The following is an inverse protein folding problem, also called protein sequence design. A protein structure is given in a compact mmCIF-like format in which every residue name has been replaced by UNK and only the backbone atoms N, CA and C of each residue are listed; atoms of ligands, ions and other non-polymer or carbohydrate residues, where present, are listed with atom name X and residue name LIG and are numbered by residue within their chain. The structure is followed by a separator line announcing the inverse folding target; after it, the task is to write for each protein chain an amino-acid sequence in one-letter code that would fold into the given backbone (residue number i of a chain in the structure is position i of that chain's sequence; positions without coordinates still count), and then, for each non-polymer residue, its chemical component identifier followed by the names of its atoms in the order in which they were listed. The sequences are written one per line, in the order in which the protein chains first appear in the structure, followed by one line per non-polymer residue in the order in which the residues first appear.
data_IF_422551321434
#
_entry.id   IF_422551321434
#
_cell.length_a   1.000
_cell.length_b   1.000
_cell.length_c   1.000
_cell.angle_alpha   90.00
_cell.angle_beta   90.00
_cell.angle_gamma   90.00
#
_symmetry.space_group_name_H-M   'P 1'
#
loop_
_entity.id
_entity.type
_entity.pdbx_description
1 polymer ?
#
# COMPACT_ATOMS: atom_id res chain seq x y z
N UNK A 1 -2.38 35.84 -2.02
CA UNK A 1 -1.44 34.77 -2.06
C UNK A 1 -2.11 33.50 -0.85
N UNK A 2 -3.25 33.09 -1.73
CA UNK A 2 -4.04 32.28 -0.95
C UNK A 2 -3.78 30.51 -0.88
N UNK A 3 -3.74 29.56 0.06
CA UNK A 3 -3.15 28.63 0.20
C UNK A 3 -4.31 27.75 -0.58
N UNK A 4 -4.20 26.73 -1.64
CA UNK A 4 -4.45 26.00 -2.20
C UNK A 4 -4.97 24.86 -1.20
N UNK A 5 -5.81 24.99 -0.35
CA UNK A 5 -5.64 23.56 0.97
C UNK A 5 -6.96 23.77 1.51
N UNK A 6 -7.92 24.42 0.36
CA UNK A 6 -9.73 24.22 0.44
C UNK A 6 -10.13 23.52 -0.28
N UNK A 7 -11.16 22.93 -0.26
CA UNK A 7 -12.26 21.89 -0.19
C UNK A 7 -11.77 20.54 -1.31
N UNK A 8 -10.92 19.62 -1.07
CA UNK A 8 -11.58 18.03 -0.95
C UNK A 8 -12.43 17.72 -0.13
N UNK A 9 -13.74 17.35 -0.75
CA UNK A 9 -15.06 16.79 0.26
C UNK A 9 -14.46 15.47 0.19
N UNK A 10 -15.46 14.53 0.59
CA UNK A 10 -15.15 13.14 0.73
C UNK A 10 -15.23 12.59 -1.06
N UNK A 11 -15.06 13.31 -2.00
CA UNK A 11 -14.73 12.58 -3.60
C UNK A 11 -13.43 13.14 -3.46
N UNK A 12 -12.21 12.36 -3.24
CA UNK A 12 -11.35 12.08 -3.58
C UNK A 12 -11.11 11.56 -5.72
N UNK A 13 -10.88 12.06 -6.38
CA UNK A 13 -10.69 11.65 -7.66
C UNK A 13 -9.95 10.40 -7.59
N UNK A 14 -9.31 10.04 -6.98
CA UNK A 14 -8.88 8.42 -6.76
C UNK A 14 -9.38 7.71 -6.30
N UNK A 15 -10.13 8.23 -5.16
CA UNK A 15 -10.82 6.95 -4.46
C UNK A 15 -12.30 6.94 -4.93
N UNK A 16 -13.15 5.99 -5.53
CA UNK A 16 -14.09 5.09 -5.34
C UNK A 16 -14.60 4.96 -3.95
N UNK A 17 -15.84 5.09 -3.62
CA UNK A 17 -16.16 4.42 -2.59
C UNK A 17 -16.21 3.37 -2.04
N UNK A 18 -16.09 2.27 -0.71
CA UNK A 18 -15.64 0.97 -1.15
C UNK A 18 -16.87 1.00 -0.21
N UNK A 19 -17.99 -0.51 -0.60
CA UNK A 19 -18.48 -0.85 0.00
C UNK A 19 -18.65 -1.92 1.23
N UNK A 20 -18.87 -1.07 2.11
CA UNK A 20 -18.80 -1.73 3.52
C UNK A 20 -19.32 -2.73 4.03
N UNK A 21 -20.65 -3.03 3.14
CA UNK A 21 -21.20 -4.37 4.01
C UNK A 21 -20.72 -5.69 2.92
N UNK A 22 -19.87 -5.41 1.83
CA UNK A 22 -18.98 -7.02 1.16
C UNK A 22 -17.57 -6.63 1.36
N UNK A 23 -16.86 -5.98 2.64
CA UNK A 23 -15.49 -6.10 3.04
C UNK A 23 -15.37 -5.85 2.03
N UNK A 24 -15.23 -5.13 1.18
CA UNK A 24 -14.49 -4.45 -0.07
C UNK A 24 -12.58 -3.74 0.76
N UNK A 25 -11.96 -4.06 -0.24
CA UNK A 25 -10.37 -3.41 -0.43
C UNK A 25 -10.01 -2.99 -1.28
N UNK A 26 -8.62 -1.72 -1.04
CA UNK A 26 -8.46 -1.95 -2.37
C UNK A 26 -7.02 -2.44 -2.68
N UNK A 27 -6.14 -2.80 -3.44
CA UNK A 27 -5.00 -3.80 -3.59
C UNK A 27 -3.97 -2.78 -4.52
N UNK A 28 -2.91 -2.46 -4.49
CA UNK A 28 -1.62 -1.62 -5.41
C UNK A 28 -1.49 -2.59 -6.63
N UNK A 29 -0.97 -2.25 -7.83
CA UNK A 29 -0.62 -3.14 -8.68
C UNK A 29 0.32 -2.03 -8.74
N UNK A 30 1.68 -2.57 -9.00
CA UNK A 30 2.94 -1.45 -9.09
C UNK A 30 3.04 -2.11 -10.81
N UNK A 31 3.02 -0.68 -11.88
CA UNK A 31 3.34 -0.51 -13.14
C UNK A 31 4.74 -0.58 -13.52
N UNK A 32 5.11 -0.24 -14.47
CA UNK A 32 6.67 0.41 -15.10
C UNK A 32 6.77 1.87 -14.69
N UNK A 33 7.99 1.75 -14.43
CA UNK A 33 7.51 3.26 -14.02
C UNK A 33 7.32 4.67 -14.99
N UNK A 34 7.34 5.17 -14.56
CA UNK A 34 6.97 6.58 -15.72
C UNK A 34 7.77 7.11 -16.37
N UNK A 35 7.73 7.65 -17.31
CA UNK A 35 9.06 8.28 -18.40
C UNK A 35 9.75 9.20 -17.84
N UNK A 36 10.16 9.59 -16.68
CA UNK A 36 10.39 10.66 -15.38
C UNK A 36 10.67 9.70 -14.42
N UNK A 37 10.92 8.57 -14.14
CA UNK A 37 11.48 7.68 -13.49
C UNK A 37 10.21 7.69 -11.97
N UNK A 38 9.76 7.93 -12.23
CA UNK A 38 8.30 7.96 -10.37
C UNK A 38 7.84 6.39 -10.32
N UNK A 39 7.63 6.48 -9.20
CA UNK A 39 6.69 4.97 -9.04
C UNK A 39 5.02 5.33 -9.17
N UNK A 40 4.76 4.29 -10.48
CA UNK A 40 3.48 4.34 -10.79
C UNK A 40 2.61 2.99 -10.74
N UNK A 41 1.59 3.83 -10.05
CA UNK A 41 0.56 2.52 -9.21
C UNK A 41 -0.77 2.86 -9.92
N UNK A 42 -1.37 1.72 -9.86
CA UNK A 42 -3.04 1.53 -9.68
C UNK A 42 -3.75 1.19 -8.52
N UNK A 43 -4.85 1.32 -8.36
CA UNK A 43 -5.87 0.58 -7.41
C UNK A 43 -6.20 -0.45 -8.11
N UNK A 44 -7.23 -1.46 -7.54
CA UNK A 44 -7.99 -2.18 -7.70
C UNK A 44 -8.71 -2.56 -6.73
N UNK A 45 -9.95 -2.42 -7.03
CA UNK A 45 -10.98 -2.35 -5.79
C UNK A 45 -11.64 -4.37 -5.81
N UNK A 46 -11.59 -4.73 -4.76
CA UNK A 46 -11.29 -6.01 -4.48
C UNK A 46 -12.77 -6.67 -3.58
N UNK A 47 -13.00 -7.69 -3.47
CA UNK A 47 -13.55 -8.45 -1.87
C UNK A 47 -12.73 -9.17 -1.94
N UNK A 48 -12.42 -9.07 0.09
CA UNK A 48 -11.93 -9.57 0.87
C UNK A 48 -12.14 -10.99 1.38
N UNK A 49 -11.55 -12.19 0.57
CA UNK A 49 -11.87 -13.35 -0.11
C UNK A 49 -10.87 -13.96 0.61
N UNK A 50 -11.01 -15.55 1.45
CA UNK A 50 -10.40 -16.56 1.51
C UNK A 50 -8.86 -16.88 0.67
N UNK A 51 -9.42 -16.86 -1.03
CA UNK A 51 -8.62 -17.19 -2.06
C UNK A 51 -8.19 -15.73 -2.70
N UNK A 52 -8.28 -14.62 -2.41
CA UNK A 52 -8.02 -13.60 -2.96
C UNK A 52 -5.98 -13.78 -2.32
N UNK A 53 -5.55 -13.81 -3.69
CA UNK A 53 -3.85 -13.16 -3.96
C UNK A 53 -3.47 -12.16 -3.44
N UNK A 54 -2.44 -11.69 -2.56
CA UNK A 54 -2.18 -10.59 -2.28
C UNK A 54 -0.72 -10.36 -1.40
N UNK A 55 -0.14 -9.85 -1.26
CA UNK A 55 1.20 -9.04 -0.40
C UNK A 55 0.73 -7.62 0.67
N UNK A 56 1.00 -7.81 1.99
CA UNK A 56 0.79 -6.81 3.25
C UNK A 56 2.05 -6.10 2.90
N UNK A 57 2.67 -4.57 2.51
CA UNK A 57 2.95 -4.09 3.03
C UNK A 57 3.01 -3.35 4.18
N UNK A 58 4.55 -3.92 5.42
CA UNK A 58 4.30 -2.94 6.44
C UNK A 58 5.92 -2.01 6.09
N UNK A 59 5.94 -0.88 7.06
CA UNK A 59 6.99 0.26 6.10
C UNK A 59 6.51 0.96 7.46
N UNK A 60 7.60 1.43 8.10
CA UNK A 60 8.20 2.78 9.10
C UNK A 60 7.67 3.65 8.01
N UNK A 61 6.18 4.60 8.22
CA UNK A 61 5.77 5.43 8.07
C UNK A 61 6.63 6.83 7.59
N UNK A 62 7.74 7.06 8.68
CA UNK A 62 8.65 8.29 8.76
C UNK A 62 8.16 9.93 8.81
N UNK A 63 8.77 10.89 8.33
CA UNK A 63 8.25 12.15 8.59
C UNK A 63 7.05 12.40 7.39
N UNK A 64 5.83 13.00 7.80
CA UNK A 64 5.15 13.16 6.82
C UNK A 64 5.11 14.29 6.07
N UNK A 65 6.12 15.13 6.38
CA UNK A 65 6.74 16.17 6.08
C UNK A 65 7.69 15.95 4.52
N UNK A 66 8.50 14.77 4.70
CA UNK A 66 9.43 14.02 3.65
C UNK A 66 8.53 13.23 2.96
N UNK A 67 8.04 13.89 1.66
CA UNK A 67 7.10 13.18 0.82
C UNK A 67 8.35 13.32 -0.87
N UNK A 68 7.63 11.90 -1.01
CA UNK A 68 8.02 12.07 -2.97
C UNK A 68 6.39 11.78 -3.82
N UNK A 69 6.37 12.70 -4.85
CA UNK A 69 5.73 12.83 -5.45
C UNK A 69 5.83 10.86 -6.51
N UNK A 70 4.30 10.30 -6.53
CA UNK A 70 4.42 9.12 -7.35
C UNK A 70 2.88 9.03 -8.04
N UNK A 71 2.51 8.33 -8.60
CA UNK A 71 1.51 8.61 -9.74
C UNK A 71 0.55 7.04 -9.29
N UNK A 72 -0.75 7.16 -8.70
CA UNK A 72 -1.57 6.27 -8.63
C UNK A 72 -2.49 6.99 -9.39
N UNK A 73 -3.29 5.70 -10.36
CA UNK A 73 -4.01 5.93 -11.09
C UNK A 73 -4.24 6.86 -12.57
N UNK A 74 -2.66 7.26 -12.43
CA UNK A 74 -2.65 8.50 -13.53
C UNK A 74 -2.68 9.83 -12.65
N UNK A 75 -3.25 9.98 -11.19
CA UNK A 75 -2.73 11.05 -10.25
C UNK A 75 -1.73 11.50 -9.57
N UNK A 76 -0.82 12.23 -9.80
CA UNK A 76 -0.32 12.74 -8.48
C UNK A 76 -0.15 12.30 -7.50
N UNK A 77 0.26 12.27 -6.46
CA UNK A 77 -0.02 11.68 -5.36
C UNK A 77 1.94 11.77 -4.06
N UNK A 78 1.26 12.70 -3.08
CA UNK A 78 2.65 12.83 -2.47
C UNK A 78 2.45 11.30 -1.01
N UNK A 79 3.41 10.93 -0.87
CA UNK A 79 3.94 9.77 -0.31
C UNK A 79 5.22 9.71 0.32
N UNK A 80 5.07 9.40 1.70
CA UNK A 80 6.78 9.27 2.11
C UNK A 80 7.77 8.83 1.67
N UNK A 81 8.83 9.34 1.91
CA UNK A 81 9.69 8.79 1.02
C UNK A 81 9.94 7.31 1.97
N UNK A 82 9.43 6.57 2.74
CA UNK A 82 9.94 5.57 3.01
C UNK A 82 9.18 4.34 2.14
N UNK A 83 7.85 5.17 2.06
CA UNK A 83 6.61 4.62 0.53
C UNK A 83 7.15 4.21 -0.50
N UNK A 84 7.82 5.32 -0.79
CA UNK A 84 8.14 5.89 -2.33
C UNK A 84 9.23 4.76 -2.49
N UNK A 85 10.14 4.65 -1.49
CA UNK A 85 11.73 3.61 -1.42
C UNK A 85 11.14 2.33 -1.43
N UNK A 86 10.15 2.25 -0.52
CA UNK A 86 9.51 0.47 -0.66
C UNK A 86 9.17 0.39 -1.64
N UNK A 87 7.99 0.57 -2.74
CA UNK A 87 7.32 0.46 -3.79
C UNK A 87 8.58 0.27 -4.57
N UNK A 88 9.41 1.06 -4.85
CA UNK A 88 10.40 0.83 -5.59
C UNK A 88 11.33 -0.20 -5.74
N UNK A 89 11.86 -0.73 -4.54
CA UNK A 89 12.62 -1.41 -4.60
C UNK A 89 11.87 -3.15 -4.26
N UNK A 90 10.67 -3.28 -4.09
CA UNK A 90 9.34 -4.21 -4.05
C UNK A 90 9.48 -5.00 -5.25
N UNK A 91 8.97 -3.56 -6.40
CA UNK A 91 8.82 -3.74 -7.52
C UNK A 91 10.17 -4.33 -8.28
N UNK A 92 11.33 -3.63 -8.08
CA UNK A 92 12.65 -4.30 -8.71
C UNK A 92 13.09 -5.69 -8.03
N UNK A 93 12.89 -5.75 -6.66
CA UNK A 93 13.35 -7.14 -6.54
C UNK A 93 12.28 -8.58 -6.72
N UNK A 94 10.59 -8.00 -6.51
CA UNK A 94 9.79 -9.10 -7.54
C UNK A 94 10.06 -9.30 -8.33
N UNK A 95 9.93 -8.93 -8.91
CA UNK A 95 9.96 -9.29 -10.61
C UNK A 95 11.56 -9.77 -10.77
N UNK A 96 12.52 -9.68 -10.30
CA UNK A 96 13.65 -10.50 -10.71
C UNK A 96 13.15 -11.70 -10.08
N UNK A 97 13.22 -12.34 -8.62
CA UNK A 97 12.90 -13.37 -8.19
C UNK A 97 11.52 -13.99 -8.88
N UNK A 98 10.86 -13.56 -9.36
CA UNK A 98 9.11 -14.30 -10.14
C UNK A 98 10.04 -14.56 -11.32
N UNK A 99 10.60 -13.61 -11.66
CA UNK A 99 11.37 -14.21 -13.54
C UNK A 99 12.33 -15.34 -13.12
N UNK A 100 13.15 -15.65 -12.00
CA UNK A 100 14.00 -16.14 -11.94
C UNK A 100 13.16 -17.79 -11.57
N UNK A 101 11.99 -17.73 -10.56
CA UNK A 101 11.08 -19.01 -10.57
C UNK A 101 10.57 -19.18 -11.62
N UNK A 102 9.53 -18.27 -11.73
CA UNK A 102 8.47 -18.47 -12.59
C UNK A 102 8.33 -17.49 -14.12
N UNK A 103 9.10 -17.82 -15.26
CA UNK A 103 9.14 -17.34 -15.92
C UNK A 103 8.05 -16.18 -16.86
N UNK A 104 6.79 -17.38 -16.76
CA UNK A 104 5.56 -17.24 -16.95
C UNK A 104 4.72 -16.71 -16.37
N UNK A 105 4.63 -16.29 -15.16
CA UNK A 105 4.01 -15.24 -14.13
C UNK A 105 3.36 -13.66 -14.43
N UNK A 106 2.52 -13.69 -14.48
CA UNK A 106 1.88 -12.52 -14.87
C UNK A 106 2.36 -11.27 -13.57
N UNK A 107 3.47 -10.11 -13.80
CA UNK A 107 3.17 -9.49 -12.76
C UNK A 107 2.49 -8.74 -12.61
N UNK A 108 1.06 -8.52 -13.19
CA UNK A 108 0.14 -7.47 -12.81
C UNK A 108 -0.80 -8.00 -11.56
N UNK A 109 -0.37 -9.98 -11.45
CA UNK A 109 -1.05 -10.65 -10.49
C UNK A 109 -0.71 -9.78 -9.00
N UNK A 110 0.93 -9.49 -9.16
CA UNK A 110 1.46 -8.82 -7.97
C UNK A 110 0.34 -7.97 -7.40
N UNK A 111 -0.39 -7.90 -6.67
CA UNK A 111 -1.04 -7.07 -5.74
C UNK A 111 -0.63 -6.98 -4.16
N UNK A 112 -0.57 -5.50 -3.91
CA UNK A 112 0.19 -5.09 -2.48
C UNK A 112 -1.23 -4.12 -1.34
N UNK A 113 -0.85 -4.91 -0.29
CA UNK A 113 -1.87 -3.34 0.70
C UNK A 113 -0.92 -2.68 0.96
N UNK A 114 -1.05 -1.73 0.73
CA UNK A 114 -0.37 -0.62 1.78
C UNK A 114 -1.68 0.71 2.30
N UNK A 115 -1.64 0.49 3.60
CA UNK A 115 -2.37 1.62 4.41
C UNK A 115 -2.71 2.77 3.97
N UNK A 116 -1.46 3.32 3.59
CA UNK A 116 -1.49 4.82 2.96
C UNK A 116 -2.03 5.31 1.72
N UNK A 117 -2.01 4.18 0.90
CA UNK A 117 -2.41 3.90 -0.80
C UNK A 117 -3.98 3.34 -0.66
N UNK A 118 -4.01 2.43 -0.25
CA UNK A 118 -5.36 1.63 -0.11
C UNK A 118 -6.47 1.72 0.52
N UNK A 119 -6.28 3.46 1.79
CA UNK A 119 -7.26 3.56 2.38
C UNK A 119 -7.56 4.53 2.23
N UNK A 120 -8.48 5.10 1.97
CA UNK A 120 -8.70 6.79 1.74
C UNK A 120 -8.61 7.80 2.71
N UNK A 121 -7.35 8.31 2.92
CA UNK A 121 -6.89 9.00 4.58
C UNK A 121 -7.76 9.89 4.64
N UNK A 122 -8.43 10.59 3.74
CA UNK A 122 -9.44 11.86 3.96
C UNK A 122 -10.63 11.69 4.36
N UNK A 123 -11.40 10.30 4.19
CA UNK A 123 -12.60 9.75 4.67
C UNK A 123 -12.03 9.03 5.89
N UNK A 124 -12.46 9.66 7.03
CA UNK A 124 -12.64 9.45 8.31
C UNK A 124 -13.32 7.99 8.41
N UNK A 125 -14.44 7.73 7.54
CA UNK A 125 -15.89 7.13 8.06
C UNK A 125 -15.03 5.64 7.37
N UNK A 126 -14.33 5.88 6.02
CA UNK A 126 -13.66 5.16 4.92
C UNK A 126 -12.57 4.22 6.18
N UNK A 127 -11.69 5.23 6.56
CA UNK A 127 -10.26 4.74 6.91
C UNK A 127 -10.67 4.20 8.63
N UNK A 128 -11.98 4.78 9.68
CA UNK A 128 -11.45 3.63 10.63
C UNK A 128 -12.72 2.38 10.39
N UNK A 129 -13.23 2.16 9.52
CA UNK A 129 -13.72 0.99 9.23
C UNK A 129 -12.69 0.04 8.33
N UNK A 130 -11.99 0.41 7.29
CA UNK A 130 -10.85 0.08 6.93
C UNK A 130 -9.47 -0.66 8.27
N UNK A 131 -9.30 0.30 8.82
CA UNK A 131 -8.13 -0.08 9.91
C UNK A 131 -9.14 -1.16 10.92
N UNK A 132 -10.75 -1.31 11.40
CA UNK A 132 -11.19 -2.26 11.67
C UNK A 132 -11.09 -3.84 11.28
N UNK A 133 -10.74 -3.79 9.83
CA UNK A 133 -10.15 -4.99 8.98
C UNK A 133 -8.67 -5.20 9.01
N UNK A 134 -7.98 -4.23 9.50
CA UNK A 134 -6.85 -4.21 9.40
C UNK A 134 -5.73 -5.70 9.68
N UNK A 135 -6.55 -6.62 10.65
CA UNK A 135 -6.27 -7.85 11.33
C UNK A 135 -6.63 -8.72 10.51
N UNK A 136 -7.94 -8.82 9.84
CA UNK A 136 -8.22 -9.59 8.80
C UNK A 136 -7.50 -9.63 7.49
N UNK A 137 -7.07 -8.16 6.89
CA UNK A 137 -6.10 -8.13 6.24
C UNK A 137 -4.69 -8.28 6.09
N UNK A 138 -4.06 -8.33 7.16
CA UNK A 138 -3.06 -9.45 7.32
C UNK A 138 -2.82 -10.58 7.59
N UNK A 139 -4.28 -11.14 7.88
CA UNK A 139 -4.27 -12.54 8.28
C UNK A 139 -4.61 -13.41 6.93
N UNK A 140 -4.97 -12.67 5.79
CA UNK A 140 -6.02 -13.17 4.75
C UNK A 140 -4.90 -13.00 3.91
N UNK A 141 -3.99 -12.22 4.10
CA UNK A 141 -2.66 -11.88 3.11
C UNK A 141 -1.86 -13.31 2.80
N UNK A 142 -1.10 -13.62 1.55
CA UNK A 142 -0.36 -14.65 1.15
C UNK A 142 0.95 -14.52 1.83
N UNK A 143 1.52 -13.18 2.16
CA UNK A 143 2.69 -13.05 2.68
C UNK A 143 2.70 -11.16 3.44
N UNK A 144 3.39 -10.96 4.48
CA UNK A 144 3.95 -9.70 4.57
C UNK A 144 5.06 -8.87 4.45
N UNK A 145 5.27 -7.87 3.31
CA UNK A 145 6.61 -7.82 3.28
C UNK A 145 7.12 -6.55 3.76
N UNK A 146 7.67 -6.49 4.85
CA UNK A 146 8.46 -5.47 5.59
C UNK A 146 9.71 -4.80 5.49
N UNK A 147 9.88 -3.23 5.08
CA UNK A 147 10.52 -2.78 4.35
C UNK A 147 11.02 -1.66 5.78
N UNK A 148 12.39 -2.07 6.43
CA UNK A 148 13.29 -1.61 6.93
C UNK A 148 14.00 -0.62 6.28
N UNK A 149 13.32 0.73 7.11
CA UNK A 149 14.72 2.02 6.06
C UNK A 149 16.32 1.70 6.75
N UNK A 150 17.10 1.88 6.12
CA UNK A 150 18.59 1.88 6.32
C UNK A 150 19.11 2.47 7.71
N UNK A 151 18.08 2.99 8.53
CA UNK A 151 18.94 4.21 9.64
C UNK A 151 18.44 4.12 10.87
N UNK A 152 17.56 3.59 11.40
CA UNK A 152 16.97 4.03 12.51
C UNK A 152 16.27 2.39 13.59
N UNK A 153 16.84 2.49 14.80
CA UNK A 153 16.37 1.66 15.80
C UNK A 153 14.98 1.15 15.93
N UNK A 154 13.65 2.06 15.51
CA UNK A 154 12.47 1.65 14.81
C UNK A 154 12.54 0.13 14.63
N UNK A 155 13.55 -0.20 13.45
CA UNK A 155 13.46 -1.83 13.06
C UNK A 155 12.99 -3.06 13.97
N UNK A 156 13.48 -2.36 15.37
CA UNK A 156 13.05 -3.40 16.64
C UNK A 156 11.43 -3.69 16.83
N UNK A 157 10.95 -2.35 17.01
CA UNK A 157 9.34 -2.12 17.10
C UNK A 157 8.91 -2.69 16.20
N UNK A 158 9.22 -2.91 14.96
CA UNK A 158 7.98 -3.04 13.40
C UNK A 158 8.37 -4.89 14.09
N UNK A 159 9.45 -5.24 14.51
CA UNK A 159 9.94 -7.15 14.31
C UNK A 159 8.79 -7.43 15.87
N UNK A 160 8.73 -6.55 17.22
CA UNK A 160 7.76 -6.92 18.28
C UNK A 160 6.73 -6.69 17.87
N UNK A 161 6.09 -5.39 17.41
CA UNK A 161 4.05 -5.66 16.41
C UNK A 161 4.73 -6.97 15.97
N UNK A 162 5.05 -7.47 14.91
CA UNK A 162 5.07 -8.45 13.99
C UNK A 162 4.73 -9.58 14.75
N UNK A 163 5.60 -10.18 15.96
CA UNK A 163 5.74 -10.94 16.21
C UNK A 163 4.40 -11.08 17.39
N UNK A 164 3.90 -10.15 18.27
CA UNK A 164 3.28 -9.85 19.02
C UNK A 164 1.57 -10.34 17.57
N UNK A 165 1.69 -10.07 17.07
CA UNK A 165 0.35 -9.56 16.36
C UNK A 165 -0.19 -11.08 15.92
N UNK A 166 0.92 -12.24 15.63
CA UNK A 166 1.02 -13.50 15.25
C UNK A 166 0.71 -14.62 16.00
N UNK A 167 1.26 -14.29 17.04
CA UNK A 167 1.25 -15.39 18.40
C UNK A 167 0.55 -14.94 19.23
N UNK A 168 -0.94 -14.07 18.53
CA UNK A 168 -2.25 -14.35 19.50
C UNK A 168 -3.09 -15.06 18.77
N UNK A 169 -2.81 -16.21 18.28
CA UNK A 169 -3.56 -17.67 18.25
C UNK A 169 -3.59 -18.72 18.67
#
# INVERSE_FOLDING_TARGET
MASLNEQLGPSSPLYQPLNKNEREIRLLEILPNTPDGKVNCKLHTVLLTPDLYYACLSYVWGDPTVTEQIIVDGIPRQVTINLATALRHIKKHWLKIERETEPELDASKFLLWADALCINQYDLAERTHQVSLMADIYSSADMALAWLSSNDQDVAEAFDIFESGFNKS
#
